data_IF_340955576788
#
_entry.id   IF_340955576788
#
_cell.length_a   1.000
_cell.length_b   1.000
_cell.length_c   1.000
_cell.angle_alpha   90.00
_cell.angle_beta   90.00
_cell.angle_gamma   90.00
#
_symmetry.space_group_name_H-M   'P 1'
#
loop_
_entity.id
_entity.type
_entity.pdbx_description
1 polymer ?
#
# COMPACT_ATOMS: atom_id res chain seq x y z
N UNK A 1 20.87 -5.03 -14.47
CA UNK A 1 19.48 -6.26 -13.82
C UNK A 1 18.61 -5.79 -15.00
N UNK A 2 17.96 -7.39 -14.92
CA UNK A 2 16.62 -7.21 -16.40
C UNK A 2 15.76 -6.34 -15.29
N UNK A 3 14.54 -5.49 -16.02
CA UNK A 3 13.55 -5.17 -15.57
C UNK A 3 12.48 -5.78 -16.24
N UNK A 4 11.50 -5.58 -15.54
CA UNK A 4 9.89 -5.65 -16.17
C UNK A 4 9.57 -5.03 -16.76
N UNK A 5 9.39 -4.30 -18.00
CA UNK A 5 8.14 -2.90 -18.63
C UNK A 5 6.86 -3.53 -18.92
N UNK A 6 6.26 -3.03 -18.26
CA UNK A 6 4.55 -3.66 -18.85
C UNK A 6 3.64 -2.17 -18.85
N UNK A 7 3.14 -2.19 -20.23
CA UNK A 7 1.92 -1.47 -20.21
C UNK A 7 0.79 -2.04 -20.73
N UNK A 8 -0.05 -1.38 -19.82
CA UNK A 8 -1.31 -1.93 -19.19
C UNK A 8 -3.20 -1.01 -20.12
N UNK A 9 -3.68 -1.54 -20.36
CA UNK A 9 -4.48 -0.67 -20.96
C UNK A 9 -6.44 -1.58 -21.07
N UNK A 10 -6.97 -0.64 -20.18
CA UNK A 10 -8.18 -1.02 -20.19
C UNK A 10 -8.56 -2.54 -19.60
N UNK A 11 -8.21 -3.10 -18.27
CA UNK A 11 -7.88 -4.56 -18.56
C UNK A 11 -8.00 -5.16 -17.37
N UNK A 12 -7.88 -6.25 -16.66
CA UNK A 12 -8.30 -6.88 -15.44
C UNK A 12 -7.27 -7.82 -15.74
N UNK A 13 -6.10 -8.17 -14.89
CA UNK A 13 -4.62 -8.60 -14.40
C UNK A 13 -4.40 -9.10 -13.56
N UNK A 14 -4.28 -10.39 -13.25
CA UNK A 14 -3.33 -11.12 -12.61
C UNK A 14 -2.14 -11.08 -12.95
N UNK A 15 -1.43 -10.38 -12.42
CA UNK A 15 0.28 -10.03 -12.27
C UNK A 15 1.26 -11.03 -11.83
N UNK A 16 2.41 -11.56 -12.64
CA UNK A 16 3.33 -12.39 -12.11
C UNK A 16 4.92 -11.57 -12.46
N UNK A 17 5.46 -11.22 -11.77
CA UNK A 17 6.86 -10.66 -11.64
C UNK A 17 7.61 -11.51 -12.16
N UNK A 18 8.61 -11.30 -12.96
CA UNK A 18 9.86 -12.23 -13.13
C UNK A 18 11.22 -11.64 -12.70
N UNK A 19 11.20 -10.05 -12.37
CA UNK A 19 12.29 -9.76 -12.24
C UNK A 19 11.90 -8.84 -10.67
N UNK A 20 13.00 -8.58 -10.16
CA UNK A 20 13.40 -8.02 -9.23
C UNK A 20 12.65 -6.44 -8.86
N UNK A 21 12.59 -5.85 -10.30
CA UNK A 21 12.35 -4.54 -10.82
C UNK A 21 11.34 -4.94 -11.54
N UNK A 22 10.17 -3.86 -11.74
CA UNK A 22 8.90 -3.84 -12.77
C UNK A 22 8.23 -2.30 -13.04
N UNK A 23 8.28 -2.13 -13.99
CA UNK A 23 7.50 -0.65 -14.20
C UNK A 23 6.39 -0.81 -15.13
N UNK A 24 5.30 -0.25 -14.34
CA UNK A 24 4.09 -0.31 -14.83
C UNK A 24 3.96 0.91 -15.50
N UNK A 25 3.27 0.90 -16.88
CA UNK A 25 2.65 2.21 -17.28
C UNK A 25 0.68 1.87 -17.74
N UNK A 26 0.09 2.27 -16.91
CA UNK A 26 -1.33 2.20 -16.86
C UNK A 26 -1.98 3.18 -17.87
N UNK A 27 -2.94 2.76 -18.63
CA UNK A 27 -3.49 3.84 -20.09
C UNK A 27 -5.13 3.11 -19.75
N UNK A 28 -5.77 3.88 -19.80
CA UNK A 28 -7.26 3.80 -19.34
C UNK A 28 -7.80 3.26 -17.95
N UNK A 29 -8.47 2.28 -17.64
CA UNK A 29 -9.37 1.71 -16.52
C UNK A 29 -8.38 0.33 -16.55
N UNK A 30 -7.55 0.04 -15.62
CA UNK A 30 -6.81 -1.25 -14.91
C UNK A 30 -7.01 -1.94 -13.73
N UNK A 31 -7.55 -2.86 -13.63
CA UNK A 31 -7.58 -3.67 -12.16
C UNK A 31 -6.49 -4.54 -12.07
N UNK A 32 -5.67 -4.89 -10.88
CA UNK A 32 -4.47 -5.14 -10.58
C UNK A 32 -4.66 -6.36 -9.33
N UNK A 33 -4.95 -7.36 -9.78
CA UNK A 33 -4.53 -8.16 -8.47
C UNK A 33 -3.07 -9.15 -8.50
N UNK A 34 -2.15 -8.52 -7.76
CA UNK A 34 -0.75 -9.13 -7.59
C UNK A 34 -0.82 -10.13 -6.67
N UNK A 35 -0.63 -11.29 -7.36
CA UNK A 35 -0.69 -12.78 -6.70
C UNK A 35 0.93 -13.18 -6.54
N UNK A 36 2.09 -12.00 -6.83
CA UNK A 36 3.21 -12.26 -6.34
C UNK A 36 3.41 -12.42 -5.07
N UNK A 37 4.46 -14.04 -5.03
CA UNK A 37 5.04 -14.33 -3.97
C UNK A 37 6.08 -14.12 -3.60
N UNK A 38 6.78 -12.72 -4.25
CA UNK A 38 8.52 -13.02 -4.76
C UNK A 38 8.94 -11.69 -4.52
N UNK A 39 10.00 -11.84 -4.11
CA UNK A 39 11.28 -10.41 -4.05
C UNK A 39 11.31 -9.35 -4.46
N UNK A 40 10.11 -9.08 -4.91
CA UNK A 40 9.64 -7.80 -6.16
C UNK A 40 10.39 -6.48 -4.93
N UNK A 41 11.97 -5.81 -5.41
CA UNK A 41 12.60 -4.87 -4.78
C UNK A 41 11.93 -3.43 -4.77
N UNK A 42 11.58 -3.32 -6.46
CA UNK A 42 11.26 -1.74 -6.86
C UNK A 42 10.30 -1.87 -7.55
N UNK A 43 8.98 -1.72 -7.40
CA UNK A 43 7.52 -1.07 -8.14
C UNK A 43 7.79 0.17 -8.25
N UNK A 44 7.46 0.65 -9.43
CA UNK A 44 7.37 1.92 -10.26
C UNK A 44 5.79 1.87 -11.08
N UNK A 45 4.80 2.57 -10.72
CA UNK A 45 4.04 2.71 -11.64
C UNK A 45 3.56 4.11 -11.90
N UNK A 46 3.41 4.57 -13.29
CA UNK A 46 2.77 5.54 -14.37
C UNK A 46 1.76 5.55 -14.62
N UNK A 47 0.81 6.58 -13.93
CA UNK A 47 -0.74 6.63 -14.67
C UNK A 47 -0.44 7.88 -15.37
N UNK A 48 -1.14 7.34 -16.80
CA UNK A 48 -1.26 8.47 -17.80
C UNK A 48 -2.84 9.47 -17.47
N UNK A 49 -2.63 10.50 -18.45
CA UNK A 49 -3.86 11.13 -18.17
C UNK A 49 -5.17 10.58 -18.58
N UNK A 50 -6.09 10.48 -18.12
CA UNK A 50 -7.41 9.87 -18.02
C UNK A 50 -7.27 8.41 -17.13
N UNK A 51 -6.13 7.69 -16.75
CA UNK A 51 -6.44 6.44 -16.55
C UNK A 51 -6.45 6.18 -14.81
N UNK A 52 -7.29 5.16 -14.68
CA UNK A 52 -7.74 4.57 -13.72
C UNK A 52 -7.42 3.24 -13.55
N UNK A 53 -6.51 3.08 -11.91
CA UNK A 53 -6.28 1.80 -11.56
C UNK A 53 -6.63 1.18 -9.90
N UNK A 54 -6.94 0.38 -9.83
CA UNK A 54 -6.81 -0.37 -8.66
C UNK A 54 -5.75 -1.47 -8.68
N UNK A 55 -5.19 -1.47 -7.48
CA UNK A 55 -3.78 -2.26 -7.16
C UNK A 55 -4.28 -2.83 -6.36
N UNK A 56 -4.47 -3.95 -5.80
CA UNK A 56 -4.51 -5.17 -4.61
C UNK A 56 -2.94 -5.94 -4.87
N UNK A 57 -2.46 -5.91 -3.92
CA UNK A 57 -1.57 -7.14 -2.86
C UNK A 57 -1.95 -6.91 -1.40
N UNK A 58 -1.57 -9.12 -1.73
CA UNK A 58 -1.20 -9.27 -0.39
C UNK A 58 -0.05 -9.93 -0.36
N UNK A 59 0.79 -9.47 0.87
CA UNK A 59 1.97 -10.41 0.49
C UNK A 59 2.58 -10.77 1.91
N UNK A 60 3.75 -11.54 1.96
CA UNK A 60 4.64 -11.96 3.31
C UNK A 60 5.74 -12.19 3.45
N UNK A 61 6.74 -11.66 4.58
CA UNK A 61 7.91 -11.84 5.07
C UNK A 61 9.07 -11.19 4.15
N UNK A 62 8.09 -9.98 3.40
CA UNK A 62 9.02 -9.53 2.26
C UNK A 62 10.16 -8.85 3.66
N UNK A 63 11.75 -8.49 2.60
CA UNK A 63 12.99 -7.63 3.16
C UNK A 63 12.36 -5.85 3.40
N UNK A 64 12.27 -5.76 1.86
CA UNK A 64 12.77 -4.57 1.60
C UNK A 64 12.00 -4.05 0.26
N UNK A 65 11.45 -3.15 0.24
CA UNK A 65 10.62 -2.68 -0.88
C UNK A 65 10.38 -1.41 -1.14
N UNK A 66 10.88 -0.74 -2.80
CA UNK A 66 10.47 -0.11 -2.99
C UNK A 66 9.41 0.69 -3.91
N UNK A 67 8.42 1.24 -3.67
CA UNK A 67 7.13 1.80 -4.53
C UNK A 67 7.07 3.23 -4.92
N UNK A 68 7.49 3.48 -6.35
CA UNK A 68 7.35 4.75 -6.81
C UNK A 68 6.01 5.04 -7.36
N UNK A 69 4.93 6.19 -7.40
CA UNK A 69 3.78 6.35 -7.83
C UNK A 69 3.81 7.69 -8.69
N UNK A 70 3.67 7.60 -10.12
CA UNK A 70 3.45 9.06 -10.69
C UNK A 70 2.44 9.31 -11.37
N UNK A 71 1.66 10.21 -11.19
CA UNK A 71 -0.05 10.40 -11.62
C UNK A 71 0.14 11.85 -12.27
N UNK A 72 -0.23 11.48 -13.70
CA UNK A 72 -0.65 12.83 -14.35
C UNK A 72 -2.11 13.34 -14.17
N UNK A 73 -2.75 13.92 -15.36
CA UNK A 73 -3.96 14.60 -15.48
C UNK A 73 -5.00 13.64 -15.16
N UNK A 74 -6.14 13.83 -14.71
CA UNK A 74 -7.37 13.05 -14.62
C UNK A 74 -7.40 11.67 -14.02
N UNK A 75 -6.62 11.41 -13.54
CA UNK A 75 -6.08 10.03 -12.98
C UNK A 75 -7.09 9.87 -11.62
N UNK A 76 -7.21 8.21 -11.43
CA UNK A 76 -8.03 7.97 -10.30
C UNK A 76 -6.73 6.43 -9.64
N UNK A 77 -6.33 6.56 -8.62
CA UNK A 77 -5.94 5.43 -7.69
C UNK A 77 -6.11 5.15 -6.78
N UNK A 78 -6.40 3.86 -6.54
CA UNK A 78 -6.55 3.00 -5.27
C UNK A 78 -5.72 1.66 -4.96
N UNK A 79 -4.78 2.10 -4.10
CA UNK A 79 -3.58 1.53 -4.28
C UNK A 79 -3.53 0.73 -2.94
N UNK A 80 -3.62 -0.81 -2.86
CA UNK A 80 -4.27 -1.57 -1.54
C UNK A 80 -3.17 -2.55 -1.27
N UNK A 81 -2.37 -2.58 -0.36
CA UNK A 81 -0.99 -3.16 0.13
C UNK A 81 -0.89 -3.79 1.58
N UNK A 82 -1.41 -4.67 1.34
CA UNK A 82 -1.48 -5.84 2.69
C UNK A 82 -0.43 -6.50 3.31
N UNK A 83 0.21 -6.57 3.84
CA UNK A 83 1.45 -7.67 4.24
C UNK A 83 1.57 -7.98 5.39
N UNK A 84 1.97 -9.35 5.98
CA UNK A 84 2.20 -10.21 7.06
C UNK A 84 3.91 -10.38 7.48
N UNK A 85 4.15 -9.75 8.64
CA UNK A 85 5.75 -9.64 8.33
C UNK A 85 6.35 -10.90 9.95
N UNK A 86 7.10 -11.65 9.85
CA UNK A 86 7.56 -12.60 10.92
C UNK A 86 8.72 -12.30 10.57
N UNK A 87 9.81 -11.33 9.58
CA UNK A 87 10.24 -11.05 9.80
C UNK A 87 10.96 -9.22 9.85
N UNK A 88 11.83 -8.54 10.04
CA UNK A 88 12.18 -7.46 9.15
C UNK A 88 11.68 -6.83 7.90
N UNK A 89 10.74 -5.83 7.95
CA UNK A 89 10.53 -5.21 6.51
C UNK A 89 10.77 -3.67 6.73
N UNK A 90 11.61 -3.42 5.43
CA UNK A 90 11.34 -2.04 5.01
C UNK A 90 10.88 -1.69 3.71
N UNK A 91 9.88 -0.63 4.12
CA UNK A 91 9.24 -0.03 2.76
C UNK A 91 8.98 1.51 2.55
N UNK A 92 9.30 1.89 1.37
CA UNK A 92 9.57 3.02 0.69
C UNK A 92 8.31 3.23 -0.01
N UNK A 93 7.55 3.93 0.30
CA UNK A 93 6.49 4.49 -0.69
C UNK A 93 6.29 5.95 -0.98
N UNK A 94 7.05 6.28 -2.16
CA UNK A 94 6.44 7.81 -2.40
C UNK A 94 6.10 7.68 -3.91
N UNK A 95 4.62 8.42 -3.67
CA UNK A 95 3.60 9.26 -4.44
C UNK A 95 3.90 10.74 -4.92
N UNK A 96 3.81 10.96 -6.35
CA UNK A 96 4.00 12.08 -6.67
C UNK A 96 2.80 12.51 -7.71
N UNK A 97 2.19 13.52 -7.03
CA UNK A 97 0.84 14.11 -8.26
C UNK A 97 1.70 15.15 -9.12
N UNK A 98 1.72 14.69 -10.17
CA UNK A 98 2.15 15.88 -11.56
C UNK A 98 1.14 16.85 -11.80
N UNK A 99 -0.27 15.94 -11.98
CA UNK A 99 -1.02 17.31 -12.86
C UNK A 99 -2.22 17.37 -12.31
N UNK A 100 -3.52 17.82 -12.63
CA UNK A 100 -4.53 18.00 -12.15
C UNK A 100 -6.16 16.98 -12.16
N UNK A 101 -6.87 17.17 -11.36
CA UNK A 101 -8.30 16.36 -11.10
C UNK A 101 -7.81 15.02 -10.77
N UNK A 102 -6.61 14.53 -9.90
CA UNK A 102 -6.19 13.39 -9.23
C UNK A 102 -7.01 13.06 -8.37
N UNK A 103 -7.64 11.65 -7.95
CA UNK A 103 -8.09 11.29 -6.47
C UNK A 103 -6.99 9.55 -6.45
N UNK A 104 -6.18 10.33 -5.63
CA UNK A 104 -5.29 9.53 -4.85
C UNK A 104 -5.46 8.19 -3.44
N UNK A 105 -5.92 7.51 -3.39
CA UNK A 105 -5.89 6.53 -2.17
C UNK A 105 -4.86 5.75 -2.26
N UNK A 106 -3.83 5.69 -0.77
CA UNK A 106 -3.06 4.76 -0.74
C UNK A 106 -3.15 4.13 0.39
N UNK A 107 -3.61 2.36 0.50
CA UNK A 107 -3.60 1.76 1.79
C UNK A 107 -2.56 0.91 2.02
N UNK A 108 -2.01 1.28 3.10
CA UNK A 108 -1.04 0.00 3.54
C UNK A 108 -1.52 -0.68 4.68
N UNK A 109 -1.83 -1.97 4.72
CA UNK A 109 -2.21 -2.59 6.00
C UNK A 109 -0.98 -3.47 6.47
N UNK A 110 -0.28 -3.54 7.75
CA UNK A 110 0.80 -4.46 8.08
C UNK A 110 0.27 -4.86 9.15
N UNK A 111 0.89 -6.24 9.56
CA UNK A 111 0.69 -7.50 10.17
C UNK A 111 2.30 -7.80 10.99
N UNK A 112 2.47 -7.05 12.02
CA UNK A 112 4.25 -7.97 12.38
C UNK A 112 3.32 -8.61 13.67
N UNK A 113 4.61 -9.72 13.28
CA UNK A 113 4.05 -11.38 14.05
C UNK A 113 5.96 -11.79 14.51
N UNK A 114 5.66 -12.35 16.04
CA UNK A 114 6.67 -13.35 15.99
C UNK A 114 8.14 -12.04 16.12
N UNK A 115 9.33 -12.55 15.72
CA UNK A 115 10.15 -11.44 15.21
C UNK A 115 10.25 -10.53 14.18
N UNK A 116 8.98 -10.08 13.58
CA UNK A 116 8.67 -9.37 12.48
C UNK A 116 8.44 -7.43 12.90
N UNK A 117 8.98 -6.80 12.31
CA UNK A 117 8.84 -5.91 12.39
C UNK A 117 8.38 -4.81 10.82
N UNK A 118 8.16 -3.81 10.67
CA UNK A 118 7.44 -3.33 9.62
C UNK A 118 8.34 -1.63 9.77
N UNK A 119 8.98 -1.25 9.00
CA UNK A 119 9.16 -0.04 9.13
C UNK A 119 8.56 0.71 7.45
N UNK A 120 7.96 2.05 8.00
CA UNK A 120 6.86 2.26 6.43
C UNK A 120 7.55 3.92 6.40
N UNK A 121 8.28 4.28 5.21
CA UNK A 121 8.53 5.72 5.21
C UNK A 121 7.69 5.90 3.78
N UNK A 122 6.79 6.93 3.85
CA UNK A 122 6.17 7.14 2.76
C UNK A 122 5.75 8.65 2.69
N UNK A 123 6.06 9.36 1.32
CA UNK A 123 5.84 10.48 1.07
C UNK A 123 5.24 10.85 0.24
N UNK A 124 4.28 11.40 -0.12
CA UNK A 124 3.27 12.24 -0.98
C UNK A 124 3.73 13.74 -0.99
N UNK A 125 3.83 13.62 -2.26
CA UNK A 125 4.41 14.78 -2.96
C UNK A 125 3.26 15.43 -4.68
N UNK A 126 2.65 16.92 -3.73
CA UNK A 126 1.77 17.59 -4.80
C UNK A 126 2.47 18.69 -5.62
N UNK A 127 2.78 19.05 -6.54
CA UNK A 127 3.54 20.13 -7.56
C UNK A 127 3.03 21.31 -7.27
N UNK A 128 3.46 22.44 -7.27
CA UNK A 128 3.06 23.38 -7.55
C UNK A 128 2.18 23.91 -8.23
N UNK A 129 1.65 24.79 -8.14
CA UNK A 129 0.39 25.21 -9.40
C UNK A 129 -0.41 24.77 -9.96
N UNK A 130 -0.74 23.22 -9.65
CA UNK A 130 -1.61 21.95 -9.86
C UNK A 130 -2.71 22.24 -8.71
N UNK A 131 -4.11 21.82 -9.43
CA UNK A 131 -5.08 21.85 -8.87
C UNK A 131 -6.45 20.49 -8.98
N UNK A 132 -7.23 20.48 -8.10
CA UNK A 132 -8.72 20.19 -7.65
C UNK A 132 -8.02 18.16 -7.73
N UNK A 133 -6.95 18.37 -6.61
CA UNK A 133 -6.08 17.14 -6.18
C UNK A 133 -6.28 16.65 -5.23
N UNK A 134 -6.85 15.38 -4.85
CA UNK A 134 -7.17 15.02 -3.79
C UNK A 134 -6.25 13.53 -3.44
N UNK A 135 -5.65 13.66 -2.43
CA UNK A 135 -4.35 12.51 -1.71
C UNK A 135 -4.96 12.15 -0.38
N UNK A 136 -4.71 11.00 -0.21
CA UNK A 136 -4.85 9.83 1.09
C UNK A 136 -3.94 9.07 1.01
N UNK A 137 -2.79 9.12 2.45
CA UNK A 137 -2.20 8.23 2.53
C UNK A 137 -2.84 7.30 3.88
N UNK A 138 -3.04 6.01 3.64
CA UNK A 138 -3.02 5.63 5.50
C UNK A 138 -3.05 4.36 5.28
N UNK A 139 -1.74 4.58 6.65
CA UNK A 139 -1.13 3.44 6.37
C UNK A 139 -1.16 3.17 8.04
N UNK A 140 -1.32 1.50 8.35
CA UNK A 140 -1.88 0.70 9.53
C UNK A 140 -1.05 -0.57 9.83
N UNK A 141 -0.53 -0.38 10.81
CA UNK A 141 0.17 -1.79 11.62
C UNK A 141 -0.47 -2.20 12.71
N UNK A 142 -0.59 -3.71 12.44
CA UNK A 142 -1.36 -4.11 14.33
C UNK A 142 -0.55 -5.03 14.62
N UNK A 143 -0.09 -4.80 15.94
CA UNK A 143 1.37 -5.56 16.56
C UNK A 143 0.63 -6.80 17.15
N UNK A 144 1.18 -8.07 16.63
CA UNK A 144 0.95 -9.31 17.42
C UNK A 144 2.03 -9.26 18.28
N UNK A 145 3.02 -8.90 18.56
CA UNK A 145 4.14 -8.81 19.22
C UNK A 145 4.78 -7.70 19.59
N UNK A 146 5.83 -7.75 20.15
CA UNK A 146 6.30 -6.18 21.21
C UNK A 146 7.52 -5.80 19.92
N UNK A 147 7.84 -5.83 18.98
CA UNK A 147 8.80 -5.43 18.25
C UNK A 147 8.40 -3.75 17.85
N UNK A 148 9.60 -3.25 17.62
CA UNK A 148 9.45 -2.01 17.04
C UNK A 148 8.77 -1.67 15.86
N UNK A 149 8.11 -1.61 15.15
CA UNK A 149 6.85 -0.86 14.16
C UNK A 149 7.46 0.64 14.12
N UNK A 150 7.61 1.12 12.85
CA UNK A 150 7.71 2.82 12.36
C UNK A 150 6.94 3.20 11.43
N UNK A 151 6.27 4.04 11.48
CA UNK A 151 5.63 4.83 10.08
C UNK A 151 5.85 6.16 10.75
N UNK A 152 6.69 6.45 9.07
CA UNK A 152 7.47 8.38 9.35
C UNK A 152 6.45 8.97 7.82
N UNK A 153 5.03 9.10 7.91
CA UNK A 153 4.87 10.09 6.83
C UNK A 153 5.25 11.34 6.69
N UNK A 154 5.03 11.49 4.93
CA UNK A 154 5.71 12.98 4.83
C UNK A 154 4.75 13.28 3.59
N UNK A 155 4.51 14.78 3.70
CA UNK A 155 3.48 15.43 2.40
C UNK A 155 3.83 16.41 2.57
N UNK A 156 4.64 16.85 1.18
CA UNK A 156 5.25 17.54 0.22
C UNK A 156 3.83 18.37 -0.69
N UNK A 157 3.49 19.65 -0.30
CA UNK A 157 2.57 19.89 -1.44
C UNK A 157 2.40 21.47 -1.33
N UNK A 158 2.75 21.57 -2.82
CA UNK A 158 3.36 22.90 -3.20
C UNK A 158 2.14 23.72 -3.79
N UNK A 159 0.97 22.91 -3.42
CA UNK A 159 -0.55 24.03 -3.85
C UNK A 159 -1.33 24.14 -2.95
N UNK A 160 -1.81 25.42 -2.87
CA UNK A 160 -3.14 25.90 -2.09
C UNK A 160 -4.31 25.16 -2.34
N UNK A 161 -4.54 24.41 -3.36
CA UNK A 161 -5.92 24.10 -4.23
C UNK A 161 -6.17 22.76 -4.44
N UNK A 162 -5.45 21.95 -3.34
CA UNK A 162 -5.65 20.31 -3.03
C UNK A 162 -5.79 19.87 -1.41
N UNK A 163 -6.33 18.65 -1.84
CA UNK A 163 -6.98 18.12 -0.70
C UNK A 163 -5.74 16.45 0.00
N UNK A 164 -5.25 16.98 0.85
CA UNK A 164 -4.17 16.43 1.35
C UNK A 164 -4.02 15.53 2.85
N UNK A 165 -4.65 14.14 3.01
CA UNK A 165 -4.60 13.50 4.32
C UNK A 165 -3.53 12.68 4.51
N UNK A 166 -2.99 12.63 5.46
CA UNK A 166 -2.13 11.35 6.05
C UNK A 166 -2.88 10.50 6.92
N UNK A 167 -3.05 9.35 7.48
CA UNK A 167 -3.56 8.71 8.94
C UNK A 167 -2.49 7.62 9.16
N UNK A 168 -2.03 7.54 10.20
CA UNK A 168 -0.75 6.99 10.31
C UNK A 168 -1.38 6.39 11.80
N UNK A 169 -1.18 4.59 11.78
CA UNK A 169 -1.64 4.17 12.78
C UNK A 169 -0.75 2.83 13.46
N UNK A 170 -0.23 2.63 14.41
CA UNK A 170 0.51 1.42 15.26
C UNK A 170 -0.53 1.22 16.08
N UNK A 171 -0.77 -0.35 16.47
CA UNK A 171 -1.70 -0.65 17.43
C UNK A 171 -1.88 -1.83 17.36
N UNK A 172 -2.02 -2.68 19.15
CA UNK A 172 -1.80 -3.94 19.40
C UNK A 172 -2.88 -4.41 19.13
N UNK A 173 -3.10 -5.70 19.34
CA UNK A 173 -4.21 -6.73 19.62
C UNK A 173 -4.86 -6.55 20.39
N UNK A 174 -6.44 -5.50 20.37
CA UNK A 174 -7.02 -5.82 21.76
C UNK A 174 -8.16 -7.07 22.10
N UNK A 175 -7.59 -7.37 23.39
CA UNK A 175 -7.91 -8.72 23.78
C UNK A 175 -9.42 -8.67 24.20
N UNK A 176 -10.01 -7.29 24.15
CA UNK A 176 -11.75 -7.65 24.16
C UNK A 176 -12.01 -7.83 22.87
N UNK A 177 -11.39 -7.91 21.85
CA UNK A 177 -12.23 -8.56 20.61
C UNK A 177 -11.41 -10.39 20.76
N UNK A 178 -10.60 -10.37 21.15
CA UNK A 178 -10.44 -11.73 21.32
C UNK A 178 -11.12 -12.41 22.54
N UNK A 179 -11.62 -11.75 23.51
CA UNK A 179 -12.56 -12.19 24.72
C UNK A 179 -14.14 -12.10 24.38
N UNK A 180 -14.48 -11.75 23.23
CA UNK A 180 -15.59 -11.73 22.66
C UNK A 180 -16.21 -13.03 21.66
N UNK A 181 -15.04 -12.81 20.66
CA UNK A 181 -14.50 -14.46 19.94
C UNK A 181 -14.57 -15.46 20.60
N UNK A 182 -13.99 -15.11 21.45
CA UNK A 182 -14.03 -16.61 22.07
C UNK A 182 -15.08 -16.78 22.79
N UNK A 183 -16.19 -16.04 23.40
CA UNK A 183 -17.43 -16.20 24.04
C UNK A 183 -18.28 -16.66 23.07
N UNK A 184 -18.25 -16.45 21.70
CA UNK A 184 -18.64 -17.13 20.73
C UNK A 184 -18.09 -18.53 20.10
N UNK A 185 -17.89 -18.90 20.79
CA UNK A 185 -17.03 -20.37 20.50
C UNK A 185 -15.86 -20.28 19.68
N UNK A 186 -15.22 -19.41 19.61
CA UNK A 186 -13.65 -19.79 18.61
C UNK A 186 -12.80 -19.80 19.82
N UNK A 187 -11.78 -20.41 19.36
CA UNK A 187 -11.05 -21.03 19.89
C UNK A 187 -9.78 -19.58 19.39
N UNK A 188 -8.85 -19.56 21.20
CA UNK A 188 -8.31 -17.98 20.68
C UNK A 188 -6.93 -17.75 19.40
N UNK A 189 -6.81 -19.00 18.89
CA UNK A 189 -5.87 -18.87 17.64
C UNK A 189 -6.81 -19.14 16.37
N UNK A 190 -8.12 -19.45 16.27
CA UNK A 190 -8.98 -18.98 15.26
C UNK A 190 -10.11 -17.07 15.37
N UNK A 191 -9.78 -16.93 16.62
CA UNK A 191 -10.53 -15.70 16.88
C UNK A 191 -8.91 -14.30 16.54
N UNK A 192 -7.73 -14.91 16.45
CA UNK A 192 -6.62 -14.05 16.71
C UNK A 192 -6.51 -14.12 14.91
N UNK A 193 -6.53 -15.48 13.91
CA UNK A 193 -6.38 -15.46 12.74
C UNK A 193 -7.64 -14.57 12.02
N UNK A 194 -9.10 -14.76 12.50
CA UNK A 194 -10.48 -13.76 12.06
C UNK A 194 -9.93 -12.57 12.51
N UNK A 195 -9.59 -11.76 12.96
CA UNK A 195 -8.94 -10.56 13.10
C UNK A 195 -7.98 -10.00 12.60
N UNK A 196 -6.76 -11.13 12.59
CA UNK A 196 -5.55 -10.64 11.33
C UNK A 196 -6.43 -10.50 9.90
N UNK A 197 -7.29 -11.77 9.08
CA UNK A 197 -7.74 -11.40 7.81
C UNK A 197 -8.86 -10.47 7.96
N UNK A 198 -9.62 -9.99 9.34
CA UNK A 198 -10.38 -8.46 8.96
C UNK A 198 -9.25 -7.27 8.58
N UNK A 199 -8.08 -7.17 9.38
CA UNK A 199 -7.24 -6.02 9.47
C UNK A 199 -6.49 -5.73 8.07
N UNK A 200 -6.06 -7.07 7.18
CA UNK A 200 -5.53 -7.37 6.05
C UNK A 200 -6.76 -7.06 4.83
N UNK A 201 -7.09 -6.09 4.70
CA UNK A 201 -8.17 -6.19 3.42
C UNK A 201 -7.79 -6.68 2.04
#
# INVERSE_FOLDING_TARGET
MKEDNIVLDNEIVELEFKTLKCNLTIKGSVWINDLNNNNLEELNITLLDGSKLLYNKYTKDIKNLKINIQENNDTTLEFNYSLYQSIKASIILDSKVLGNNNKCSMNVYGVSDKDGAIVVNATGSVLENIKDNDLLENIRILMLNDSENVIVPNLLVGSNEVSVNHNATISSLDTNYLYYLNSKGLSYEDAKKLIVKGFLK
#
